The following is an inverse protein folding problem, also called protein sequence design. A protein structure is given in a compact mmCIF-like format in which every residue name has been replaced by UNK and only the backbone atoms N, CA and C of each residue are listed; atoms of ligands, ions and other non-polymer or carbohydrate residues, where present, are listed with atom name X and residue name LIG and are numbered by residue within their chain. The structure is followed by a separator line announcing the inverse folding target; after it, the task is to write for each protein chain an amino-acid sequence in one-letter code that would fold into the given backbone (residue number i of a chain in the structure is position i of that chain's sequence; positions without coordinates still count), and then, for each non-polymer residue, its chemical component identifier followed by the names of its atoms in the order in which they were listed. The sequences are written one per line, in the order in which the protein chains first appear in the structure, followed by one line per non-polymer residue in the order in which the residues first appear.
data_IF_779868734535
#
_entry.id   IF_779868734535
#
_cell.length_a   1.000
_cell.length_b   1.000
_cell.length_c   1.000
_cell.angle_alpha   90.00
_cell.angle_beta   90.00
_cell.angle_gamma   90.00
#
_symmetry.space_group_name_H-M   'P 1'
#
loop_
_entity.id
_entity.type
_entity.pdbx_description
1 polymer ?
#
# COMPACT_ATOMS: atom_id res chain seq x y z
N UNK A 1 9.07 3.42 -19.01
CA UNK A 1 9.68 2.16 -18.47
C UNK A 1 11.06 2.28 -19.32
N UNK A 2 12.56 2.19 -18.26
CA UNK A 2 13.52 3.00 -18.69
C UNK A 2 14.02 2.02 -17.94
N UNK A 3 13.95 2.23 -15.81
CA UNK A 3 15.18 1.17 -15.48
C UNK A 3 14.93 0.15 -15.17
N UNK A 4 13.58 -0.90 -15.79
CA UNK A 4 13.36 -2.14 -15.38
C UNK A 4 13.95 -2.86 -16.96
N UNK A 5 13.94 -2.42 -17.65
CA UNK A 5 14.57 -2.62 -18.87
C UNK A 5 16.21 -2.89 -18.80
N UNK A 6 16.63 -1.53 -18.84
CA UNK A 6 18.51 -1.15 -18.47
C UNK A 6 19.04 -2.12 -17.72
N UNK A 7 18.13 -2.16 -16.53
CA UNK A 7 18.80 -2.59 -15.51
C UNK A 7 18.11 -3.32 -14.32
N UNK A 8 17.15 -4.52 -15.33
CA UNK A 8 16.40 -5.88 -14.52
C UNK A 8 16.60 -6.51 -13.57
N UNK A 9 17.82 -6.13 -13.00
CA UNK A 9 18.42 -7.11 -11.80
C UNK A 9 17.87 -5.48 -10.32
N UNK A 10 17.65 -4.62 -10.85
CA UNK A 10 16.93 -3.90 -9.59
C UNK A 10 15.47 -4.36 -9.79
N UNK A 11 14.48 -5.64 -10.47
CA UNK A 11 13.65 -5.75 -10.23
C UNK A 11 12.96 -6.60 -9.00
N UNK A 12 13.84 -7.56 -8.57
CA UNK A 12 13.89 -8.57 -7.26
C UNK A 12 13.83 -7.53 -6.12
N UNK A 13 14.30 -6.72 -5.96
CA UNK A 13 14.80 -5.18 -4.58
C UNK A 13 13.32 -4.60 -4.98
N UNK A 14 13.12 -3.81 -6.65
CA UNK A 14 11.61 -3.18 -6.27
C UNK A 14 10.76 -4.31 -5.96
N UNK A 15 10.27 -5.45 -5.78
CA UNK A 15 9.50 -6.51 -5.77
C UNK A 15 9.29 -6.64 -4.52
N UNK A 16 10.33 -6.48 -3.81
CA UNK A 16 10.60 -6.92 -2.07
C UNK A 16 10.36 -5.34 -1.53
N UNK A 17 10.67 -4.40 -1.94
CA UNK A 17 10.29 -2.34 -1.03
C UNK A 17 8.87 -2.71 -1.31
N UNK A 18 8.04 -2.64 -0.11
CA UNK A 18 6.62 -2.78 -0.33
C UNK A 18 6.09 -1.56 -1.10
N UNK A 19 6.95 -0.04 -0.11
CA UNK A 19 6.52 1.13 -0.81
C UNK A 19 7.93 2.09 -0.15
N UNK A 20 7.51 3.42 -0.60
CA UNK A 20 8.54 4.80 0.08
C UNK A 20 9.49 5.66 -1.23
N UNK A 21 10.72 5.39 -0.56
CA UNK A 21 11.77 6.20 -1.11
C UNK A 21 12.70 5.09 -1.21
N UNK A 22 13.77 4.76 -2.50
CA UNK A 22 14.38 3.70 -2.38
C UNK A 22 15.62 4.54 -3.39
N UNK A 23 16.92 4.72 -2.63
CA UNK A 23 17.87 5.50 -3.43
C UNK A 23 18.96 3.92 -3.87
N UNK A 24 19.24 3.90 -5.19
CA UNK A 24 19.71 3.01 -6.19
C UNK A 24 20.98 4.02 -6.55
N UNK A 25 21.90 2.73 -7.08
CA UNK A 25 23.25 3.09 -7.74
C UNK A 25 23.16 1.91 -9.06
N UNK A 26 22.92 2.68 -10.44
CA UNK A 26 22.99 2.15 -11.27
C UNK A 26 23.93 1.18 -12.33
N UNK A 27 24.68 0.04 -12.04
CA UNK A 27 25.92 -0.19 -12.87
C UNK A 27 26.55 0.68 -12.12
N UNK A 28 28.35 1.04 -12.71
CA UNK A 28 29.12 1.30 -12.10
C UNK A 28 28.77 2.64 -11.98
N UNK A 29 27.73 3.42 -11.80
CA UNK A 29 27.72 4.75 -11.57
C UNK A 29 28.18 5.27 -10.47
N UNK A 30 28.52 6.25 -10.41
CA UNK A 30 29.25 7.15 -8.75
C UNK A 30 28.00 8.02 -8.45
N UNK A 31 26.93 8.21 -9.11
CA UNK A 31 26.01 9.07 -8.63
C UNK A 31 24.74 8.18 -7.89
N UNK A 32 23.71 8.36 -7.26
CA UNK A 32 22.20 7.64 -6.57
C UNK A 32 21.35 8.38 -7.73
N UNK A 33 20.49 7.27 -8.25
CA UNK A 33 19.28 7.71 -8.50
C UNK A 33 18.49 7.30 -7.76
N UNK A 34 16.50 7.97 -7.43
CA UNK A 34 15.65 7.91 -7.01
C UNK A 34 14.84 6.74 -7.46
N UNK A 35 14.12 5.31 -6.65
CA UNK A 35 13.16 4.77 -6.85
C UNK A 35 11.86 5.59 -6.06
N UNK A 36 10.85 5.70 -6.11
CA UNK A 36 9.77 6.09 -5.65
C UNK A 36 8.40 5.00 -5.82
N UNK A 37 8.32 4.62 -4.50
CA UNK A 37 7.92 3.64 -5.05
C UNK A 37 6.36 3.76 -4.36
N UNK A 38 5.01 4.21 -4.81
CA UNK A 38 3.84 4.71 -4.21
C UNK A 38 2.74 4.35 -5.02
N UNK A 39 1.48 4.95 -4.34
CA UNK A 39 0.10 4.79 -5.24
C UNK A 39 0.15 5.46 -6.67
N UNK A 40 -0.71 4.63 -7.63
CA UNK A 40 -1.19 5.55 -8.74
C UNK A 40 -1.51 7.03 -8.43
N UNK A 41 -1.98 7.47 -7.50
CA UNK A 41 -3.02 8.51 -7.30
C UNK A 41 -1.32 9.32 -7.12
N UNK A 42 -0.27 9.26 -6.24
CA UNK A 42 0.54 10.28 -6.28
C UNK A 42 1.52 10.43 -7.05
N UNK A 43 1.80 9.25 -7.97
CA UNK A 43 2.42 9.28 -9.09
C UNK A 43 1.84 10.31 -10.57
N UNK A 44 0.65 10.21 -10.39
CA UNK A 44 -0.17 10.96 -11.44
C UNK A 44 -0.05 12.47 -10.63
N UNK A 45 -0.52 12.88 -9.47
CA UNK A 45 -0.48 13.89 -8.60
C UNK A 45 1.16 14.82 -9.26
N UNK A 46 2.04 13.80 -9.16
CA UNK A 46 3.39 14.63 -9.16
C UNK A 46 3.79 14.45 -10.92
N UNK A 47 3.12 14.14 -12.17
CA UNK A 47 2.99 14.20 -13.13
C UNK A 47 1.96 15.01 -13.45
N UNK A 48 1.24 15.29 -13.10
CA UNK A 48 -0.27 16.61 -13.18
C UNK A 48 1.11 17.60 -12.89
N UNK A 49 1.50 18.01 -11.98
CA UNK A 49 2.34 19.26 -11.29
C UNK A 49 3.48 18.98 -11.42
N UNK A 50 4.32 18.33 -12.57
CA UNK A 50 5.54 18.65 -12.71
C UNK A 50 6.56 18.73 -12.10
N UNK A 51 5.64 18.11 -10.74
CA UNK A 51 6.85 18.19 -9.42
C UNK A 51 6.30 17.73 -8.26
N UNK A 52 7.16 17.11 -7.08
CA UNK A 52 6.57 16.76 -5.58
C UNK A 52 7.90 17.51 -4.85
N UNK A 53 7.48 17.10 -3.18
CA UNK A 53 8.24 18.02 -2.63
C UNK A 53 8.96 16.94 -1.43
N UNK A 54 10.18 17.31 -1.04
CA UNK A 54 10.41 17.07 0.45
C UNK A 54 10.58 17.68 1.50
N UNK A 55 10.22 17.54 2.75
CA UNK A 55 10.41 18.07 3.76
C UNK A 55 11.31 17.47 4.50
N UNK A 56 12.23 18.37 5.37
CA UNK A 56 13.15 17.63 6.62
C UNK A 56 12.70 18.25 7.83
N UNK A 57 11.62 17.94 8.64
CA UNK A 57 11.31 18.43 9.71
C UNK A 57 12.53 17.95 10.71
N UNK A 58 12.80 18.90 11.22
CA UNK A 58 13.33 18.84 13.20
C UNK A 58 12.99 18.63 14.66
N UNK A 59 12.85 17.42 14.39
CA UNK A 59 11.89 16.16 15.49
C UNK A 59 12.91 16.45 17.00
N UNK A 60 12.26 16.31 17.66
CA UNK A 60 12.65 16.52 19.37
C UNK A 60 12.64 15.19 19.64
N UNK A 61 13.52 15.11 20.31
CA UNK A 61 14.12 13.62 20.78
C UNK A 61 15.01 13.50 22.22
N UNK A 62 14.83 12.35 22.95
CA UNK A 62 15.28 12.86 23.94
C UNK A 62 17.01 12.85 24.12
N UNK A 63 17.64 12.73 23.47
CA UNK A 63 19.01 12.97 23.11
C UNK A 63 19.43 14.26 22.13
N UNK A 64 18.20 15.08 21.98
CA UNK A 64 18.26 16.79 21.31
C UNK A 64 17.39 16.68 20.14
N UNK A 65 17.54 16.68 19.02
CA UNK A 65 17.17 17.21 18.11
C UNK A 65 17.19 15.64 16.85
N UNK A 66 16.37 15.36 16.57
CA UNK A 66 16.66 14.69 15.00
C UNK A 66 16.12 15.00 13.66
N UNK A 67 16.30 14.63 12.38
CA UNK A 67 15.73 15.13 11.36
C UNK A 67 14.74 13.85 10.73
N UNK A 68 13.96 14.14 10.21
CA UNK A 68 13.17 13.03 9.59
C UNK A 68 12.59 13.48 8.10
N UNK A 69 12.27 12.80 6.77
CA UNK A 69 11.70 13.12 6.24
C UNK A 69 9.97 13.05 5.86
N UNK A 70 9.57 13.46 4.74
CA UNK A 70 8.51 13.49 4.11
C UNK A 70 7.98 14.16 2.58
N UNK A 71 7.39 12.70 2.02
CA UNK A 71 7.62 13.63 0.83
C UNK A 71 6.27 13.43 0.08
N UNK A 72 5.82 14.90 -0.07
CA UNK A 72 4.29 15.01 -0.65
C UNK A 72 4.31 15.13 -2.26
N UNK A 73 3.18 14.69 -2.41
CA UNK A 73 2.26 14.79 -3.79
C UNK A 73 1.18 15.27 -3.65
N UNK A 74 1.41 16.45 -4.01
CA UNK A 74 -0.08 17.70 -4.24
C UNK A 74 -0.97 17.37 -5.63
N UNK A 75 -2.10 16.02 -4.41
CA UNK A 75 -3.40 16.05 -5.22
C UNK A 75 -4.28 16.89 -4.84
N UNK A 76 -4.47 17.53 -3.59
CA UNK A 76 -5.00 18.26 -2.75
C UNK A 76 -3.81 18.84 -2.27
N UNK A 77 -4.16 20.28 -2.18
CA UNK A 77 -2.52 21.63 -1.55
C UNK A 77 -2.65 21.63 0.33
N UNK A 78 -4.18 21.41 0.22
CA UNK A 78 -4.24 21.43 2.11
C UNK A 78 -3.68 20.12 3.15
N UNK A 79 -4.07 18.92 2.00
CA UNK A 79 -3.82 17.22 2.63
C UNK A 79 -3.15 16.42 1.36
N UNK A 80 -2.08 16.79 0.95
CA UNK A 80 -1.48 15.91 0.08
C UNK A 80 -0.99 14.51 0.47
N UNK A 81 -1.01 13.76 -0.88
CA UNK A 81 -0.31 12.39 -0.25
C UNK A 81 1.01 12.38 0.01
N UNK A 82 1.47 11.85 1.04
CA UNK A 82 2.79 11.41 1.56
C UNK A 82 3.37 10.13 2.19
N UNK A 83 4.53 10.15 1.50
CA UNK A 83 5.61 9.27 2.28
C UNK A 83 6.30 9.81 3.84
N UNK A 84 6.16 9.04 4.63
CA UNK A 84 6.81 9.49 5.83
C UNK A 84 8.11 8.55 6.02
N UNK A 85 9.45 9.08 6.19
CA UNK A 85 10.38 8.36 6.16
C UNK A 85 11.39 8.76 7.12
N UNK A 86 11.55 7.79 8.39
CA UNK A 86 12.11 8.00 9.25
C UNK A 86 13.68 8.04 8.71
N UNK A 87 14.25 9.16 9.02
CA UNK A 87 16.10 8.77 8.79
C UNK A 87 16.81 8.20 10.23
N UNK A 88 18.12 7.22 9.87
CA UNK A 88 18.87 7.25 10.97
C UNK A 88 20.52 7.11 10.28
N UNK A 89 21.05 7.39 11.58
CA UNK A 89 22.76 8.01 11.28
C UNK A 89 23.44 6.56 10.55
N UNK A 90 23.26 5.36 10.92
CA UNK A 90 22.95 4.34 11.20
C UNK A 90 23.44 3.14 9.85
N UNK A 91 22.12 3.79 9.21
CA UNK A 91 21.54 2.64 8.07
C UNK A 91 22.32 3.32 6.83
N UNK A 92 22.78 2.14 5.97
CA UNK A 92 22.98 3.17 4.54
C UNK A 92 21.93 3.18 3.23
N UNK A 93 20.73 3.86 3.82
CA UNK A 93 19.29 3.66 3.07
C UNK A 93 18.98 5.15 3.34
N UNK A 94 19.49 5.67 4.25
CA UNK A 94 19.01 6.96 4.96
C UNK A 94 20.22 8.10 4.61
N UNK A 95 21.47 7.50 4.72
CA UNK A 95 22.65 8.36 3.92
C UNK A 95 22.51 8.96 2.41
N UNK A 96 22.06 7.31 1.92
CA UNK A 96 21.81 7.55 0.37
C UNK A 96 20.55 8.66 0.10
N UNK A 97 19.67 8.52 1.04
CA UNK A 97 18.27 9.39 0.46
C UNK A 97 19.07 11.22 1.17
N UNK A 98 20.01 11.03 2.12
CA UNK A 98 20.27 12.62 2.38
C UNK A 98 21.42 13.09 1.49
N UNK A 99 22.44 11.81 0.84
CA UNK A 99 22.84 12.18 -0.34
C UNK A 99 22.48 12.98 -1.25
N UNK A 100 21.08 11.81 -2.26
CA UNK A 100 20.99 12.43 -2.99
C UNK A 100 19.88 13.78 -2.96
N UNK A 101 19.53 14.26 -1.78
CA UNK A 101 18.67 15.70 -1.41
C UNK A 101 19.80 16.70 -1.64
N UNK A 102 21.22 16.31 -1.75
CA UNK A 102 22.43 16.98 -2.01
C UNK A 102 22.64 17.19 -3.11
N UNK A 103 21.91 16.60 -4.14
CA UNK A 103 22.35 17.07 -5.57
C UNK A 103 21.37 18.24 -6.71
N UNK A 104 22.14 18.76 -7.42
CA UNK A 104 21.19 19.50 -8.07
C UNK A 104 20.16 19.23 -9.01
N UNK A 105 20.55 17.92 -8.96
CA UNK A 105 19.74 17.14 -10.28
C UNK A 105 19.90 15.50 -10.11
N UNK A 106 18.82 14.98 -10.29
CA UNK A 106 19.11 13.59 -10.07
C UNK A 106 18.02 12.58 -10.76
N UNK A 107 17.92 11.49 -11.50
CA UNK A 107 17.05 10.49 -12.15
C UNK A 107 16.05 9.51 -11.20
N UNK A 108 14.81 10.24 -11.27
CA UNK A 108 13.89 9.35 -10.61
C UNK A 108 12.87 8.80 -11.43
N UNK A 109 12.64 7.19 -10.81
CA UNK A 109 11.82 6.52 -11.42
C UNK A 109 10.10 6.37 -10.22
N UNK A 110 9.30 6.19 -11.04
CA UNK A 110 8.15 6.35 -10.22
C UNK A 110 7.40 4.79 -10.53
N UNK A 111 7.27 3.70 -9.48
CA UNK A 111 6.92 2.48 -9.44
C UNK A 111 5.52 2.52 -8.76
N UNK A 112 4.77 1.72 -9.04
CA UNK A 112 3.03 1.65 -8.72
C UNK A 112 3.74 0.29 -7.76
N UNK A 113 2.23 0.27 -6.38
CA UNK A 113 2.20 -0.96 -5.23
C UNK A 113 2.19 -2.63 -6.45
N UNK A 114 2.04 -2.33 -7.74
CA UNK A 114 1.94 -3.79 -8.51
C UNK A 114 3.38 -3.78 -9.24
N UNK A 115 4.73 -3.09 -8.85
CA UNK A 115 5.84 -2.62 -9.30
C UNK A 115 6.20 -2.51 -10.94
N UNK A 116 5.18 -1.82 -11.61
CA UNK A 116 5.22 -1.30 -12.65
C UNK A 116 5.69 0.01 -12.66
N UNK A 117 6.38 0.44 -13.29
CA UNK A 117 7.88 1.67 -13.52
C UNK A 117 6.21 2.54 -15.17
N UNK A 118 5.74 3.67 -14.05
CA UNK A 118 4.80 4.32 -14.55
C UNK A 118 5.23 5.63 -15.59
N UNK A 119 6.35 6.06 -15.11
CA UNK A 119 7.16 7.18 -15.14
C UNK A 119 8.52 6.97 -14.67
N UNK A 120 9.38 8.10 -15.26
CA UNK A 120 10.86 8.94 -14.89
C UNK A 120 11.21 9.83 -15.94
N UNK A 121 11.81 10.49 -14.96
CA UNK A 121 12.32 12.23 -15.16
C UNK A 121 13.74 12.17 -14.38
N UNK A 122 14.60 13.21 -15.14
CA UNK A 122 15.19 13.86 -14.39
C UNK A 122 14.83 15.17 -14.17
N UNK A 123 14.93 15.01 -12.45
CA UNK A 123 14.72 15.83 -11.86
C UNK A 123 15.62 16.85 -11.44
N UNK A 124 15.15 18.30 -11.07
CA UNK A 124 16.25 19.34 -10.42
C UNK A 124 16.23 18.98 -9.29
N UNK A 125 16.69 19.40 -8.17
CA UNK A 125 16.37 19.69 -6.18
C UNK A 125 16.40 21.05 -6.35
N UNK A 126 15.75 21.45 -5.99
CA UNK A 126 15.65 23.41 -6.10
C UNK A 126 14.84 23.61 -4.68
N UNK A 127 16.56 23.57 -3.99
CA UNK A 127 16.62 23.59 -2.20
C UNK A 127 15.82 25.29 -1.76
N UNK A 128 14.91 25.49 -1.32
CA UNK A 128 14.67 27.03 -1.06
C UNK A 128 14.91 27.55 0.50
N UNK A 129 15.82 26.49 1.25
CA UNK A 129 16.20 27.21 2.40
C UNK A 129 16.07 25.95 3.98
N UNK A 130 15.88 24.67 2.97
CA UNK A 130 15.89 23.90 4.02
C UNK A 130 17.70 23.74 4.98
N UNK A 131 16.83 22.08 5.77
CA UNK A 131 18.44 21.96 6.98
C UNK A 131 19.27 21.42 6.25
N UNK A 132 19.45 21.30 4.91
CA UNK A 132 20.83 20.96 4.41
C UNK A 132 21.77 22.27 3.32
N UNK A 133 21.08 23.53 3.29
CA UNK A 133 21.44 24.56 3.05
C UNK A 133 22.34 25.19 4.54
N UNK A 134 23.44 25.00 3.97
CA UNK A 134 24.30 25.70 5.38
C UNK A 134 25.44 25.06 6.21
N UNK A 135 25.80 25.70 7.29
CA UNK A 135 26.87 25.08 8.45
C UNK A 135 25.68 24.14 9.39
N UNK A 136 24.45 24.04 9.27
CA UNK A 136 23.47 23.27 10.00
C UNK A 136 23.75 21.71 9.80
N UNK A 137 24.42 20.88 11.07
CA UNK A 137 24.83 19.89 10.99
C UNK A 137 23.01 19.15 11.47
N UNK A 138 22.98 18.00 9.75
CA UNK A 138 21.64 16.88 10.28
C UNK A 138 22.05 16.21 11.21
N UNK A 139 21.25 16.29 12.08
CA UNK A 139 21.22 15.09 13.51
C UNK A 139 20.28 13.96 12.98
N UNK A 140 20.44 12.73 13.29
CA UNK A 140 19.95 11.54 12.94
C UNK A 140 20.69 10.71 14.20
N UNK A 141 19.18 10.11 14.86
CA UNK A 141 19.22 9.11 15.66
C UNK A 141 19.77 7.68 15.31
N UNK A 142 20.39 6.84 15.84
CA UNK A 142 20.44 5.22 16.00
C UNK A 142 19.35 4.59 15.85
N UNK A 143 19.34 3.43 14.64
CA UNK A 143 17.93 3.17 14.38
C UNK A 143 18.00 2.25 16.11
N UNK A 144 16.54 2.60 16.66
CA UNK A 144 15.75 1.63 17.68
C UNK A 144 14.26 1.68 17.29
N UNK A 145 13.57 0.35 17.58
CA UNK A 145 12.18 -0.24 17.07
C UNK A 145 11.27 1.06 17.75
N UNK A 146 11.45 1.38 19.07
CA UNK A 146 10.81 2.66 19.67
C UNK A 146 11.01 4.00 19.31
N UNK A 147 12.20 4.21 18.77
CA UNK A 147 12.44 5.49 18.59
C UNK A 147 11.65 5.58 16.91
N UNK A 148 11.42 4.62 16.14
CA UNK A 148 10.86 4.15 14.53
C UNK A 148 9.42 4.79 15.02
N UNK A 149 8.60 4.19 15.94
CA UNK A 149 7.48 3.93 16.44
C UNK A 149 6.87 5.48 16.51
N UNK A 150 8.31 6.15 17.51
CA UNK A 150 8.16 7.39 18.02
C UNK A 150 8.30 8.60 16.97
N UNK A 151 8.80 8.57 15.97
CA UNK A 151 9.36 9.49 14.71
C UNK A 151 8.28 9.30 13.85
N UNK A 152 7.61 7.94 13.58
CA UNK A 152 6.21 8.04 12.56
C UNK A 152 5.02 8.48 13.36
N UNK A 153 4.84 8.54 14.65
CA UNK A 153 3.79 9.13 15.51
C UNK A 153 3.90 10.84 15.44
N UNK A 154 5.31 11.35 14.92
CA UNK A 154 5.31 13.06 15.58
C UNK A 154 5.20 13.28 13.72
N UNK A 155 5.69 12.56 12.88
CA UNK A 155 5.58 13.05 11.51
C UNK A 155 4.31 13.03 11.16
N UNK A 156 3.36 12.21 11.71
CA UNK A 156 1.91 12.57 11.43
C UNK A 156 1.50 13.76 11.31
N UNK A 157 1.45 14.22 13.01
CA UNK A 157 1.23 15.42 13.67
C UNK A 157 1.66 16.29 12.94
N UNK A 158 3.12 16.51 12.70
CA UNK A 158 3.82 17.75 12.31
C UNK A 158 3.05 18.25 10.82
N UNK A 159 2.93 16.70 10.24
CA UNK A 159 2.73 17.56 8.35
C UNK A 159 1.16 17.68 8.56
N UNK A 160 0.37 17.28 9.31
CA UNK A 160 -0.75 17.86 9.66
C UNK A 160 -1.24 19.70 10.05
N UNK A 161 0.03 19.99 10.83
CA UNK A 161 0.12 21.01 11.49
C UNK A 161 1.36 21.94 10.79
N UNK A 162 1.58 21.86 9.89
CA UNK A 162 2.76 22.35 8.79
C UNK A 162 1.98 23.68 8.70
N UNK A 163 3.13 24.86 8.50
CA UNK A 163 2.82 25.86 8.05
C UNK A 163 2.82 26.76 6.87
N UNK A 164 3.17 27.83 6.13
CA UNK A 164 3.78 28.14 4.70
C UNK A 164 5.27 28.19 5.28
N UNK A 165 6.09 28.91 6.39
CA UNK A 165 6.93 28.75 6.32
C UNK A 165 7.78 27.29 6.17
N UNK A 166 7.31 26.48 6.51
CA UNK A 166 7.78 25.08 5.97
C UNK A 166 7.20 24.44 4.74
N UNK A 167 6.29 25.24 4.20
CA UNK A 167 6.49 24.72 2.74
C UNK A 167 6.90 25.74 2.02
N UNK A 168 7.75 26.91 2.40
CA UNK A 168 8.50 27.67 1.30
C UNK A 168 10.12 27.36 1.68
N UNK A 169 10.53 26.40 3.22
CA UNK A 169 11.43 25.91 3.20
C UNK A 169 11.82 24.05 2.41
N UNK A 170 10.90 24.11 1.52
CA UNK A 170 10.98 22.30 0.77
C UNK A 170 12.10 22.31 0.03
N UNK A 171 12.59 21.30 -0.38
CA UNK A 171 13.58 20.92 -1.75
C UNK A 171 11.90 20.51 -2.62
N UNK A 172 11.77 21.15 -3.44
CA UNK A 172 11.01 20.59 -4.47
C UNK A 172 12.04 19.99 -5.98
N UNK A 173 11.46 18.72 -6.26
CA UNK A 173 12.17 18.03 -7.18
C UNK A 173 11.43 18.64 -8.73
N UNK A 174 11.41 19.22 -8.82
CA UNK A 174 10.62 19.97 -10.36
C UNK A 174 11.42 18.94 -11.69
N UNK A 175 10.55 18.07 -12.90
CA UNK A 175 10.94 17.73 -13.57
C UNK A 175 11.08 18.63 -14.65
N UNK A 176 12.44 17.97 -14.98
CA UNK A 176 12.96 18.71 -16.31
C UNK A 176 12.84 18.12 -17.29
N UNK A 177 13.62 16.46 -17.54
CA UNK A 177 13.16 15.91 -18.95
C UNK A 177 12.60 14.47 -18.61
N UNK A 178 11.86 13.85 -19.30
CA UNK A 178 11.17 12.83 -19.59
C UNK A 178 12.15 11.95 -19.86
N UNK A 179 12.61 10.18 -19.22
CA UNK A 179 13.13 9.19 -19.45
C UNK A 179 13.02 7.81 -19.99
N UNK A 180 11.40 8.71 -20.11
CA UNK A 180 10.52 7.18 -20.61
C UNK A 180 9.32 8.23 -21.06
N UNK A 181 8.08 7.44 -21.66
CA UNK A 181 7.10 7.61 -22.57
C UNK A 181 6.48 8.09 -21.41
N UNK A 182 5.64 8.78 -21.11
CA UNK A 182 4.68 9.20 -20.37
C UNK A 182 2.94 8.60 -20.41
N UNK A 183 2.93 7.43 -21.25
CA UNK A 183 1.43 7.15 -21.63
C UNK A 183 1.70 5.98 -21.47
N UNK A 184 2.29 5.36 -20.89
CA UNK A 184 2.27 3.73 -20.98
C UNK A 184 1.24 2.92 -20.76
N UNK A 185 1.12 2.00 -21.70
CA UNK A 185 -0.09 0.78 -21.55
C UNK A 185 0.64 -0.64 -21.22
N UNK A 186 0.43 -1.09 -19.85
CA UNK A 186 1.30 -2.19 -19.80
C UNK A 186 0.11 -3.55 -19.83
N UNK A 187 0.52 -4.37 -20.62
CA UNK A 187 -0.25 -5.56 -20.62
C UNK A 187 0.65 -6.72 -20.10
N UNK A 188 0.17 -7.30 -18.92
CA UNK A 188 0.84 -8.68 -17.94
C UNK A 188 -0.06 -9.95 -18.50
N UNK A 189 0.54 -10.76 -19.14
CA UNK A 189 0.10 -12.14 -19.82
C UNK A 189 0.30 -13.11 -18.93
N UNK A 190 1.52 -13.00 -17.62
CA UNK A 190 2.23 -13.65 -16.84
C UNK A 190 1.12 -14.92 -16.47
N UNK A 191 1.50 -16.39 -16.39
CA UNK A 191 0.42 -17.21 -15.96
C UNK A 191 0.05 -17.17 -14.63
N UNK A 192 0.71 -17.26 -13.44
CA UNK A 192 0.99 -17.08 -12.23
C UNK A 192 0.46 -16.01 -11.56
N UNK A 193 0.28 -14.81 -12.68
CA UNK A 193 -0.44 -13.46 -12.04
C UNK A 193 -1.99 -13.43 -12.65
N UNK A 194 -2.12 -14.56 -13.27
CA UNK A 194 -3.97 -14.52 -14.30
C UNK A 194 -4.13 -15.46 -13.95
N UNK A 195 -4.10 -16.84 -13.71
CA UNK A 195 -4.39 -18.35 -13.54
C UNK A 195 -5.62 -18.27 -12.71
N UNK A 196 -6.03 -17.59 -11.61
CA UNK A 196 -7.17 -17.42 -10.74
C UNK A 196 -8.25 -17.53 -11.50
N UNK A 197 -9.35 -18.36 -10.77
CA UNK A 197 -10.59 -18.67 -11.41
C UNK A 197 -11.24 -17.04 -11.57
N UNK A 198 -11.97 -16.33 -12.81
CA UNK A 198 -12.14 -15.12 -13.45
C UNK A 198 -11.26 -14.62 -13.80
N UNK A 199 -10.16 -15.34 -13.95
CA UNK A 199 -9.07 -14.55 -14.75
C UNK A 199 -8.99 -14.61 -16.30
N UNK A 200 -8.99 -13.37 -17.02
CA UNK A 200 -8.75 -13.63 -18.59
C UNK A 200 -8.02 -13.81 -19.29
N UNK A 201 -6.26 -14.55 -18.12
CA UNK A 201 -5.32 -14.85 -18.76
C UNK A 201 -4.50 -13.83 -19.06
N UNK A 202 -4.78 -12.72 -18.56
CA UNK A 202 -4.16 -11.20 -18.96
C UNK A 202 -5.01 -10.38 -18.19
N UNK A 203 -4.35 -9.15 -17.57
CA UNK A 203 -4.51 -7.80 -17.34
C UNK A 203 -3.56 -6.96 -18.01
N UNK A 204 -4.58 -5.28 -18.09
CA UNK A 204 -4.20 -4.31 -18.64
C UNK A 204 -3.92 -3.28 -17.70
N UNK A 205 -3.25 -2.65 -17.57
CA UNK A 205 -3.12 -1.48 -16.76
C UNK A 205 -2.74 -0.01 -17.63
N UNK A 206 -2.90 1.38 -17.02
CA UNK A 206 -2.27 2.28 -17.41
C UNK A 206 -2.59 3.53 -15.92
N UNK A 207 -1.77 4.15 -16.11
CA UNK A 207 -1.25 5.41 -14.89
C UNK A 207 -2.93 5.67 -14.71
N UNK A 208 -3.62 6.65 -16.02
CA UNK A 208 -4.97 6.83 -15.79
C UNK A 208 -6.33 6.08 -15.73
N UNK A 209 -6.65 5.76 -15.35
CA UNK A 209 -7.91 4.54 -14.99
C UNK A 209 -8.99 5.37 -14.87
N UNK A 210 -10.23 4.98 -16.13
CA UNK A 210 -10.97 5.17 -16.95
C UNK A 210 -12.43 4.56 -16.05
N UNK A 211 -12.09 3.30 -15.86
CA UNK A 211 -13.28 2.10 -15.09
C UNK A 211 -12.43 1.79 -13.79
N UNK A 212 -12.41 2.45 -12.92
CA UNK A 212 -11.97 1.96 -11.35
C UNK A 212 -12.33 0.78 -10.57
N UNK A 213 -13.46 0.00 -11.29
CA UNK A 213 -14.00 -1.26 -10.42
C UNK A 213 -13.06 -1.98 -11.69
N UNK A 214 -12.95 -2.23 -12.87
CA UNK A 214 -12.28 -3.18 -13.08
C UNK A 214 -10.56 -3.38 -13.14
N UNK A 215 -9.99 -2.39 -12.52
CA UNK A 215 -8.67 -1.98 -12.08
C UNK A 215 -8.56 -3.03 -10.30
N UNK A 216 -9.46 -2.18 -9.43
CA UNK A 216 -9.37 -2.97 -7.95
C UNK A 216 -9.44 -4.01 -8.01
N UNK A 217 -10.50 -4.61 -8.66
CA UNK A 217 -10.46 -6.26 -8.78
C UNK A 217 -9.59 -6.75 -9.25
N UNK A 218 -8.90 -6.50 -9.84
CA UNK A 218 -7.52 -7.21 -10.56
C UNK A 218 -6.67 -6.90 -9.38
N UNK A 219 -5.93 -5.64 -8.43
CA UNK A 219 -5.41 -5.02 -7.91
C UNK A 219 -5.57 -5.96 -6.54
N UNK A 220 -6.36 -6.16 -5.71
CA UNK A 220 -6.79 -7.24 -4.95
C UNK A 220 -6.65 -8.77 -5.32
N UNK A 221 -7.38 -9.08 -6.87
CA UNK A 221 -6.57 -10.28 -6.75
C UNK A 221 -4.76 -10.78 -6.90
N UNK A 222 -3.86 -9.43 -7.57
CA UNK A 222 -2.53 -9.57 -7.38
C UNK A 222 -2.21 -9.40 -6.09
N UNK A 223 -2.76 -8.45 -4.66
CA UNK A 223 -2.49 -8.86 -3.57
C UNK A 223 -2.74 -10.11 -2.63
N UNK A 224 -3.82 -10.92 -3.00
CA UNK A 224 -3.93 -12.04 -2.44
C UNK A 224 -3.00 -13.24 -3.22
N UNK A 225 -2.74 -12.86 -4.51
CA UNK A 225 -1.88 -13.93 -5.17
C UNK A 225 -0.14 -14.24 -4.10
N UNK A 226 -0.22 -13.24 -3.54
CA UNK A 226 1.20 -13.47 -2.71
C UNK A 226 0.88 -14.38 -1.56
N UNK A 227 -0.06 -14.95 -1.49
CA UNK A 227 -0.48 -15.83 -0.17
C UNK A 227 -1.02 -16.58 -0.20
N UNK A 228 -1.83 -16.95 -1.63
CA UNK A 228 -2.49 -17.87 -2.07
C UNK A 228 -2.40 -18.28 -3.85
N UNK A 229 -2.63 -19.69 -3.55
CA UNK A 229 -2.31 -20.24 -5.04
C UNK A 229 -3.69 -19.52 -6.00
N UNK A 230 -2.93 -19.51 -6.78
CA UNK A 230 -4.31 -19.35 -8.19
C UNK A 230 -5.49 -19.45 -8.09
N UNK A 231 -5.45 -21.58 -8.34
CA UNK A 231 -6.55 -21.69 -8.26
C UNK A 231 -7.57 -21.72 -6.68
N UNK A 232 -6.96 -21.05 -5.54
CA UNK A 232 -7.90 -21.07 -4.25
C UNK A 232 -8.50 -19.50 -4.60
N UNK A 233 -8.58 -18.64 -5.81
CA UNK A 233 -8.91 -17.90 -5.47
C UNK A 233 -9.97 -17.52 -6.51
N UNK A 234 -11.14 -16.72 -6.22
CA UNK A 234 -12.47 -17.07 -7.50
C UNK A 234 -12.69 -15.50 -7.20
N UNK A 235 -12.40 -15.16 -8.65
CA UNK A 235 -13.34 -13.54 -8.72
C UNK A 235 -14.58 -13.59 -9.74
N UNK A 236 -15.45 -12.31 -8.87
CA UNK A 236 -16.25 -12.35 -9.51
C UNK A 236 -17.65 -13.23 -9.50
N UNK A 237 -17.62 -14.44 -8.36
CA UNK A 237 -18.91 -15.34 -8.51
C UNK A 237 -19.47 -14.77 -8.64
N UNK A 238 -20.81 -15.23 -9.45
CA UNK A 238 -22.13 -15.02 -9.80
C UNK A 238 -23.16 -15.98 -9.27
N UNK A 239 -24.57 -15.90 -8.88
CA UNK A 239 -25.50 -17.43 -8.33
C UNK A 239 -25.46 -17.82 -9.48
N UNK A 240 -26.10 -18.74 -9.98
CA UNK A 240 -26.46 -19.38 -10.90
C UNK A 240 -27.90 -19.39 -11.58
N UNK A 241 -29.03 -19.33 -10.25
CA UNK A 241 -30.22 -19.27 -10.44
C UNK A 241 -30.56 -17.72 -11.02
N UNK A 242 -30.08 -16.61 -10.99
CA UNK A 242 -30.43 -15.04 -10.99
C UNK A 242 -29.27 -14.29 -11.95
N UNK A 243 -27.74 -14.73 -11.91
CA UNK A 243 -26.55 -14.36 -12.37
C UNK A 243 -25.94 -12.96 -11.89
N UNK A 244 -26.77 -12.99 -10.18
CA UNK A 244 -26.05 -11.60 -9.84
C UNK A 244 -25.30 -12.24 -9.03
N UNK A 245 -23.70 -10.94 -8.92
CA UNK A 245 -22.72 -11.13 -8.41
C UNK A 245 -22.97 -11.55 -7.00
N UNK A 246 -22.08 -12.25 -6.37
CA UNK A 246 -22.40 -12.29 -4.43
C UNK A 246 -21.02 -11.60 -3.93
N UNK A 247 -20.04 -11.51 -4.22
CA UNK A 247 -18.44 -11.28 -3.89
C UNK A 247 -17.93 -10.61 -5.08
N UNK A 248 -16.97 -9.60 -4.79
CA UNK A 248 -15.90 -9.29 -5.42
C UNK A 248 -14.67 -10.49 -6.06
N UNK A 249 -14.66 -11.08 -4.53
CA UNK A 249 -14.00 -12.50 -4.53
C UNK A 249 -14.05 -13.38 -3.15
N UNK A 250 -13.66 -14.50 -3.57
CA UNK A 250 -13.97 -15.37 -2.76
C UNK A 250 -12.65 -16.50 -2.38
N UNK A 251 -11.70 -16.62 -1.73
CA UNK A 251 -10.62 -17.23 -1.64
C UNK A 251 -10.95 -18.54 -0.62
N UNK A 252 -10.66 -19.56 -1.26
CA UNK A 252 -11.18 -21.52 -0.87
C UNK A 252 -9.53 -21.71 -0.59
N UNK A 253 -9.24 -22.61 0.85
CA UNK A 253 -8.50 -23.27 1.05
C UNK A 253 -9.00 -24.51 1.59
N UNK A 254 -8.26 -25.32 2.44
CA UNK A 254 -8.76 -26.27 2.86
C UNK A 254 -9.54 -26.10 4.50
N UNK A 255 -8.96 -24.99 4.67
CA UNK A 255 -9.60 -24.48 6.19
C UNK A 255 -10.13 -23.56 6.54
N UNK A 256 -10.38 -22.60 5.47
CA UNK A 256 -10.61 -21.36 5.49
C UNK A 256 -11.62 -21.19 4.15
N UNK A 257 -12.40 -20.15 4.32
CA UNK A 257 -13.27 -19.43 3.36
C UNK A 257 -13.39 -17.90 3.70
N UNK A 258 -12.39 -17.25 2.91
CA UNK A 258 -12.41 -15.20 2.47
C UNK A 258 -13.63 -15.17 1.42
N UNK A 259 -14.48 -14.15 2.85
CA UNK A 259 -15.23 -13.51 1.90
C UNK A 259 -14.70 -11.98 1.18
N UNK A 260 -14.22 -11.80 0.52
CA UNK A 260 -13.66 -10.10 0.21
C UNK A 260 -14.92 -9.40 -0.91
N UNK A 261 -15.22 -8.44 -0.13
CA UNK A 261 -15.54 -7.36 -1.10
C UNK A 261 -15.18 -6.11 -0.66
N UNK A 262 -14.42 -5.43 -1.75
CA UNK A 262 -14.26 -4.12 -2.07
C UNK A 262 -15.34 -3.30 -2.61
N UNK A 263 -15.08 -1.83 -1.92
CA UNK A 263 -16.00 -0.85 -2.84
C UNK A 263 -14.97 0.59 -2.93
N UNK A 264 -14.77 0.47 -4.10
CA UNK A 264 -14.16 1.82 -4.77
C UNK A 264 -15.10 3.15 -4.29
N UNK A 265 -14.30 4.45 -4.75
CA UNK A 265 -15.08 4.95 -5.25
C UNK A 265 -14.39 5.84 -6.24
N UNK A 266 -15.59 6.60 -7.29
CA UNK A 266 -14.53 6.75 -8.43
C UNK A 266 -13.65 8.07 -8.14
N UNK A 267 -12.49 7.80 -8.72
CA UNK A 267 -11.40 8.38 -8.35
C UNK A 267 -11.53 9.78 -10.16
N UNK A 268 -12.53 10.93 -9.57
CA UNK A 268 -13.08 11.98 -10.47
C UNK A 268 -12.58 13.43 -10.18
N UNK A 269 -11.75 13.77 -11.30
CA UNK A 269 -11.79 15.43 -10.32
C UNK A 269 -12.94 15.93 -9.46
N UNK A 270 -14.14 15.58 -9.92
CA UNK A 270 -14.98 15.81 -8.55
C UNK A 270 -15.40 15.21 -7.27
N UNK A 271 -14.59 14.05 -7.32
CA UNK A 271 -14.13 13.15 -6.53
C UNK A 271 -13.13 14.09 -5.27
N UNK A 272 -12.14 14.25 -6.08
CA UNK A 272 -11.06 14.99 -5.22
C UNK A 272 -11.22 16.17 -4.99
N UNK A 273 -12.23 16.67 -5.14
CA UNK A 273 -12.51 18.42 -4.76
C UNK A 273 -13.65 18.06 -3.13
N UNK A 274 -14.10 16.92 -3.33
CA UNK A 274 -15.18 16.90 -1.83
C UNK A 274 -14.77 16.96 -0.25
N UNK A 275 -15.61 17.64 0.20
CA UNK A 275 -14.74 17.96 2.00
C UNK A 275 -14.63 16.37 2.90
N UNK A 276 -13.91 16.95 3.53
CA UNK A 276 -13.57 15.42 4.78
C UNK A 276 -15.02 14.84 5.35
N UNK A 277 -16.11 15.72 5.75
CA UNK A 277 -17.04 15.23 5.81
C UNK A 277 -17.58 14.29 4.96
N UNK A 278 -18.16 14.66 3.62
CA UNK A 278 -18.45 13.80 2.82
C UNK A 278 -17.76 12.67 1.97
N UNK A 279 -16.65 12.46 2.30
CA UNK A 279 -15.52 11.37 2.12
C UNK A 279 -15.61 10.71 3.47
N UNK A 280 -15.89 10.69 4.75
CA UNK A 280 -16.52 10.24 5.67
C UNK A 280 -17.68 9.17 5.35
N UNK A 281 -18.53 10.08 5.48
CA UNK A 281 -20.04 9.79 4.98
C UNK A 281 -20.06 8.41 4.00
N UNK A 282 -19.30 8.79 3.30
CA UNK A 282 -19.20 7.92 1.61
C UNK A 282 -18.43 6.57 1.87
N UNK A 283 -17.60 6.77 2.86
CA UNK A 283 -16.92 5.77 3.23
C UNK A 283 -17.89 4.37 3.86
N UNK A 284 -18.68 5.05 5.54
CA UNK A 284 -19.60 4.48 5.96
C UNK A 284 -20.34 4.01 5.62
N UNK A 285 -21.08 4.36 4.16
CA UNK A 285 -22.28 4.00 3.68
C UNK A 285 -21.42 2.42 2.97
N UNK A 286 -20.26 2.57 2.25
CA UNK A 286 -19.51 2.19 1.49
C UNK A 286 -19.02 0.56 2.41
N UNK A 287 -18.67 0.83 3.44
CA UNK A 287 -18.19 -0.59 4.74
C UNK A 287 -19.83 -0.50 5.31
N UNK A 288 -21.20 -0.17 4.89
CA UNK A 288 -22.14 -0.87 5.50
C UNK A 288 -23.01 -1.51 4.29
N UNK A 289 -22.46 -1.02 2.93
CA UNK A 289 -22.76 -2.02 1.86
C UNK A 289 -21.79 -3.27 1.53
N UNK A 290 -20.29 -3.01 1.43
CA UNK A 290 -19.81 -4.60 1.57
C UNK A 290 -19.67 -5.47 2.49
N UNK A 291 -20.42 -5.17 4.13
CA UNK A 291 -20.47 -6.17 4.67
C UNK A 291 -21.98 -6.89 4.34
N UNK A 292 -23.20 -6.10 4.13
CA UNK A 292 -23.96 -6.38 3.65
C UNK A 292 -24.17 -7.55 2.67
N UNK A 293 -23.31 -7.10 1.73
CA UNK A 293 -23.19 -8.10 0.70
C UNK A 293 -22.08 -9.29 1.05
N UNK A 294 -21.23 -9.05 1.74
CA UNK A 294 -20.32 -10.22 2.75
C UNK A 294 -21.39 -11.18 3.32
N UNK A 295 -22.24 -10.62 4.41
CA UNK A 295 -23.37 -11.66 5.36
C UNK A 295 -24.12 -12.36 3.67
N UNK A 296 -24.42 -11.67 3.07
CA UNK A 296 -25.44 -12.08 2.05
C UNK A 296 -24.45 -13.25 1.46
N UNK A 297 -23.40 -13.46 1.01
CA UNK A 297 -22.72 -14.63 0.66
C UNK A 297 -22.81 -15.60 1.28
N UNK A 298 -22.06 -15.56 2.75
CA UNK A 298 -21.83 -15.84 3.59
C UNK A 298 -23.32 -16.97 3.83
N UNK A 299 -24.92 -16.38 3.94
CA UNK A 299 -26.14 -17.39 3.66
C UNK A 299 -26.03 -17.83 2.57
N UNK A 300 -25.19 -17.50 1.23
CA UNK A 300 -26.06 -18.60 0.29
C UNK A 300 -24.76 -19.31 0.12
N UNK A 301 -24.04 -19.30 0.42
CA UNK A 301 -22.54 -20.08 0.71
C UNK A 301 -23.49 -21.39 1.52
N UNK A 302 -23.53 -21.23 2.79
CA UNK A 302 -24.27 -21.82 3.46
C UNK A 302 -25.22 -22.46 3.79
N UNK A 303 -25.88 -22.71 2.91
CA UNK A 303 -26.91 -23.26 2.42
C UNK A 303 -27.19 -24.78 2.38
N UNK A 304 -27.84 -25.37 2.83
CA UNK A 304 -27.88 -26.98 2.57
C UNK A 304 -27.71 -27.69 1.35
N UNK A 305 -26.16 -28.41 0.97
CA UNK A 305 -25.72 -28.55 0.07
C UNK A 305 -25.10 -27.61 -0.81
N UNK A 306 -23.99 -28.11 -1.90
CA UNK A 306 -22.93 -27.00 -2.50
C UNK A 306 -23.64 -25.70 -3.62
N UNK A 307 -23.45 -24.86 -2.99
CA UNK A 307 -23.51 -23.80 -4.13
C UNK A 307 -23.48 -23.60 -5.34
N UNK A 308 -24.49 -23.03 -6.27
CA UNK A 308 -23.99 -23.40 -7.64
C UNK A 308 -23.67 -22.25 -8.14
N UNK A 309 -22.33 -21.48 -8.48
CA UNK A 309 -21.99 -20.42 -8.79
C UNK A 309 -21.09 -20.41 -10.04
N UNK A 310 -21.31 -19.32 -11.21
CA UNK A 310 -21.07 -19.09 -12.51
C UNK A 310 -19.81 -18.46 -12.08
N UNK A 311 -18.71 -18.31 -12.86
CA UNK A 311 -17.53 -17.56 -12.93
C UNK A 311 -16.86 -18.16 -14.40
N UNK A 312 -17.14 -16.81 -15.18
CA UNK A 312 -16.10 -16.57 -16.67
C UNK A 312 -17.13 -17.68 -17.81
N UNK A 313 -18.42 -17.87 -16.87
CA UNK A 313 -19.54 -19.10 -17.79
C UNK A 313 -19.36 -20.08 -17.46
N UNK A 314 -18.31 -20.32 -16.59
CA UNK A 314 -18.50 -21.97 -15.95
C UNK A 314 -19.07 -22.34 -14.70
N UNK A 315 -19.55 -22.90 -14.90
CA UNK A 315 -20.60 -23.52 -13.58
C UNK A 315 -19.59 -23.87 -12.37
N UNK A 316 -19.28 -23.89 -11.47
CA UNK A 316 -18.44 -24.00 -10.31
C UNK A 316 -19.60 -24.35 -9.04
N UNK A 317 -19.17 -25.86 -8.14
CA UNK A 317 -19.81 -26.42 -7.08
C UNK A 317 -18.99 -25.67 -6.19
N UNK A 318 -18.99 -24.92 -5.05
CA UNK A 318 -18.97 -24.41 -3.73
C UNK A 318 -19.55 -25.05 -2.75
N UNK A 319 -18.83 -25.68 -1.89
CA UNK A 319 -19.21 -25.96 -0.20
C UNK A 319 -18.64 -25.28 0.76
N UNK A 320 -18.64 -24.96 1.38
CA UNK A 320 -18.05 -24.48 2.48
C UNK A 320 -17.71 -25.22 3.37
N UNK A 321 -18.29 -26.27 3.70
CA UNK A 321 -18.23 -27.75 4.58
C UNK A 321 -17.74 -27.06 6.20
N UNK A 322 -16.55 -27.90 6.70
CA UNK A 322 -16.39 -27.43 7.89
C UNK A 322 -14.85 -26.12 7.85
N UNK A 323 -15.11 -25.53 6.42
CA UNK A 323 -14.30 -23.99 6.97
C UNK A 323 -14.61 -22.92 7.53
N UNK A 324 -13.48 -22.45 8.34
CA UNK A 324 -13.66 -21.19 9.33
C UNK A 324 -14.04 -19.85 7.87
N UNK A 325 -14.82 -19.52 8.01
CA UNK A 325 -15.37 -18.38 7.04
C UNK A 325 -14.99 -16.79 7.98
N UNK A 326 -14.41 -16.15 6.89
CA UNK A 326 -13.56 -14.66 7.36
C UNK A 326 -14.26 -13.69 6.14
N UNK A 327 -14.37 -12.57 7.03
CA UNK A 327 -15.44 -11.62 6.09
C UNK A 327 -14.02 -10.23 6.02
N UNK A 328 -13.87 -9.80 4.63
CA UNK A 328 -13.54 -9.01 4.63
C UNK A 328 -13.94 -7.52 3.65
N UNK A 329 -13.70 -6.79 4.08
CA UNK A 329 -14.37 -5.30 3.42
C UNK A 329 -13.33 -4.53 3.48
N UNK A 330 -13.10 -4.04 1.93
CA UNK A 330 -11.88 -3.48 1.64
C UNK A 330 -12.30 -2.39 0.80
N UNK A 331 -12.00 -0.92 1.35
CA UNK A 331 -12.62 0.47 0.80
C UNK A 331 -10.96 0.94 0.77
N UNK A 332 -11.59 2.09 -0.29
CA UNK A 332 -10.90 3.34 -0.79
C UNK A 332 -9.73 3.50 0.17
N UNK A 333 -10.38 4.22 1.35
CA UNK A 333 -9.69 5.27 2.51
C UNK A 333 -9.89 4.80 3.93
N UNK A 334 -9.45 4.72 4.97
CA UNK A 334 -9.84 4.83 6.12
C UNK A 334 -9.45 6.36 6.91
N UNK A 335 -9.95 6.72 8.11
CA UNK A 335 -9.66 7.55 8.53
C UNK A 335 -9.24 7.19 10.01
N UNK A 336 -8.81 8.23 10.59
CA UNK A 336 -7.51 7.76 12.05
C UNK A 336 -7.87 7.38 13.06
N UNK A 337 -9.49 8.87 12.82
CA UNK A 337 -10.29 9.72 13.95
C UNK A 337 -11.58 8.49 14.11
N UNK A 338 -11.74 7.34 13.48
CA UNK A 338 -12.96 6.88 13.24
C UNK A 338 -13.35 5.36 13.80
N UNK A 339 -11.78 5.01 14.30
CA UNK A 339 -11.98 3.81 14.97
C UNK A 339 -12.92 3.25 15.80
N UNK A 340 -13.48 3.93 16.34
CA UNK A 340 -14.82 3.31 17.24
C UNK A 340 -15.72 2.90 16.23
N UNK A 341 -15.92 3.64 14.92
CA UNK A 341 -16.79 2.99 14.16
C UNK A 341 -16.24 1.90 13.31
N UNK A 342 -15.54 2.02 12.84
CA UNK A 342 -14.53 0.46 12.21
C UNK A 342 -14.65 -0.63 13.34
N UNK A 343 -14.42 -0.57 14.52
CA UNK A 343 -14.83 -1.67 15.36
C UNK A 343 -15.79 -1.90 15.56
N UNK A 344 -17.01 -0.97 15.31
CA UNK A 344 -18.35 -1.13 15.56
C UNK A 344 -18.71 -2.00 14.06
N UNK A 345 -18.04 -1.69 13.07
CA UNK A 345 -18.24 -2.23 11.41
C UNK A 345 -18.21 -3.30 11.52
N UNK A 346 -16.83 -3.92 12.23
CA UNK A 346 -16.11 -5.50 12.37
C UNK A 346 -16.77 -6.41 13.02
N UNK A 347 -17.91 -5.58 14.12
CA UNK A 347 -18.87 -6.49 14.72
C UNK A 347 -19.70 -6.68 14.14
N UNK A 348 -20.13 -6.44 12.87
CA UNK A 348 -21.41 -6.41 12.14
C UNK A 348 -21.15 -8.09 10.94
N UNK A 349 -19.96 -8.29 11.54
CA UNK A 349 -19.76 -9.71 10.78
C UNK A 349 -19.46 -10.55 11.75
N UNK A 350 -19.67 -10.88 12.85
CA UNK A 350 -19.28 -11.40 14.70
C UNK A 350 -20.11 -13.03 14.05
N UNK A 351 -21.03 -12.85 13.14
CA UNK A 351 -21.94 -14.39 12.96
C UNK A 351 -21.16 -15.26 12.14
N UNK A 352 -20.19 -14.87 11.35
CA UNK A 352 -19.21 -15.73 10.64
C UNK A 352 -18.22 -16.12 11.25
N UNK A 353 -17.77 -17.84 11.07
CA UNK A 353 -17.33 -18.24 11.83
C UNK A 353 -15.73 -18.36 12.49
N UNK A 354 -15.42 -17.24 11.08
CA UNK A 354 -13.91 -16.40 11.58
C UNK A 354 -14.16 -15.18 12.03
N UNK A 355 -15.43 -14.82 12.44
CA UNK A 355 -15.59 -13.31 12.35
C UNK A 355 -15.20 -11.87 10.88
N UNK A 356 -14.60 -10.91 11.10
CA UNK A 356 -14.27 -10.01 10.00
C UNK A 356 -13.62 -8.92 10.38
N UNK A 357 -13.17 -8.16 9.32
CA UNK A 357 -12.25 -6.89 9.10
C UNK A 357 -12.60 -6.16 8.18
N UNK A 358 -12.97 -4.82 8.56
CA UNK A 358 -12.37 -3.81 7.49
C UNK A 358 -11.15 -2.99 7.79
N UNK A 359 -10.65 -2.96 6.12
CA UNK A 359 -9.34 -2.00 5.88
C UNK A 359 -9.22 -1.46 4.69
N UNK A 360 -8.94 -0.24 4.31
CA UNK A 360 -8.46 0.12 3.38
C UNK A 360 -7.53 0.07 2.40
N UNK A 361 -7.40 0.10 1.07
CA UNK A 361 -7.08 -0.85 0.02
C UNK A 361 -5.16 -0.77 0.39
N UNK A 362 -4.54 0.68 1.11
CA UNK A 362 -3.17 0.40 1.03
C UNK A 362 -2.82 -0.16 2.51
N UNK A 363 -3.62 -0.21 3.06
CA UNK A 363 -3.42 -1.08 4.40
C UNK A 363 -3.57 -2.38 3.65
N UNK A 364 -4.33 -3.04 3.49
CA UNK A 364 -4.54 -4.49 2.69
C UNK A 364 -3.37 -4.86 1.51
N UNK A 365 -2.94 -3.91 0.71
CA UNK A 365 -1.83 -3.84 0.33
C UNK A 365 0.05 -4.67 0.55
N UNK A 366 0.14 -3.48 1.59
CA UNK A 366 0.84 -3.57 2.98
C UNK A 366 0.90 -4.82 3.82
N UNK A 367 -0.13 -5.34 4.02
CA UNK A 367 -0.87 -6.82 4.41
C UNK A 367 -0.12 -7.83 3.96
N UNK A 368 -0.62 -7.82 2.71
CA UNK A 368 -0.42 -8.95 1.92
C UNK A 368 1.23 -9.17 1.28
N UNK A 369 1.54 -8.08 1.33
CA UNK A 369 3.20 -7.37 0.95
C UNK A 369 3.99 -8.00 2.19
N UNK A 370 3.62 -7.93 3.77
CA UNK A 370 4.24 -8.36 4.62
C UNK A 370 3.93 -9.98 5.36
N UNK A 371 2.94 -10.37 4.96
CA UNK A 371 2.44 -11.37 4.94
C UNK A 371 1.87 -12.19 3.57
N UNK A 372 3.12 -12.10 3.07
CA UNK A 372 3.10 -13.04 1.97
C UNK A 372 3.02 -14.77 1.90
N UNK A 373 2.71 -15.36 3.09
CA UNK A 373 2.43 -16.58 3.06
C UNK A 373 1.43 -17.07 3.29
N UNK A 374 0.05 -18.66 2.77
CA UNK A 374 -0.86 -18.17 3.48
C UNK A 374 -0.78 -18.44 4.84
N UNK A 375 0.05 -19.25 6.03
CA UNK A 375 -0.18 -19.61 7.14
C UNK A 375 -0.06 -17.95 7.57
N UNK A 376 0.83 -17.39 7.48
CA UNK A 376 1.90 -15.69 7.70
C UNK A 376 0.21 -15.19 7.77
N UNK A 377 -0.54 -14.69 6.35
CA UNK A 377 -1.56 -14.10 5.70
C UNK A 377 -3.00 -14.33 6.94
N UNK A 378 -2.88 -16.16 7.27
CA UNK A 378 -4.54 -16.24 8.10
C UNK A 378 -3.52 -15.73 9.52
N UNK A 379 -3.09 -16.48 10.25
CA UNK A 379 -2.43 -15.97 11.59
C UNK A 379 -2.79 -14.41 12.14
N UNK A 380 -2.33 -13.79 10.99
CA UNK A 380 -1.99 -12.22 10.93
C UNK A 380 -3.59 -11.83 11.01
N UNK A 381 -3.94 -12.15 9.73
CA UNK A 381 -5.32 -11.49 9.98
C UNK A 381 -6.38 -12.17 11.39
N UNK A 382 -6.37 -13.26 11.92
CA UNK A 382 -6.73 -13.90 12.58
C UNK A 382 -6.73 -12.98 14.02
N UNK A 383 -5.43 -12.57 14.18
CA UNK A 383 -4.73 -12.07 15.27
C UNK A 383 -5.72 -10.47 15.33
N UNK A 384 -5.60 -10.12 13.91
CA UNK A 384 -6.13 -8.13 13.58
C UNK A 384 -7.43 -8.68 14.63
N UNK A 385 -8.12 -9.65 13.81
CA UNK A 385 -9.61 -9.67 13.86
C UNK A 385 -9.87 -10.10 15.73
N UNK A 386 -8.99 -11.19 16.28
CA UNK A 386 -9.44 -11.13 17.76
C UNK A 386 -8.96 -9.88 18.59
N UNK A 387 -8.17 -9.43 17.91
CA UNK A 387 -7.52 -7.49 18.81
C UNK A 387 -9.05 -6.82 18.37
N UNK A 388 -9.12 -6.71 17.31
CA UNK A 388 -10.76 -5.85 17.15
C UNK A 388 -12.02 -6.47 18.41
N UNK A 389 -12.20 -7.34 18.45
CA UNK A 389 -13.10 -8.26 18.84
C UNK A 389 -12.84 -8.19 20.58
N UNK A 390 -11.47 -7.76 21.18
CA UNK A 390 -11.16 -7.93 22.77
C UNK A 390 -10.61 -6.12 23.30
N UNK A 391 -10.28 -5.62 22.20
CA UNK A 391 -9.54 -4.27 22.75
C UNK A 391 -9.60 -3.33 21.95
N UNK A 392 -10.72 -3.42 21.17
CA UNK A 392 -11.22 -2.37 20.15
C UNK A 392 -10.29 -2.37 19.07
N UNK A 393 -10.52 -0.86 17.92
CA UNK A 393 -9.46 -0.72 16.74
C UNK A 393 -8.39 -0.76 17.14
N UNK A 394 -7.56 -1.51 16.03
CA UNK A 394 -6.01 -1.42 15.81
C UNK A 394 -6.09 -0.78 14.34
N UNK A 395 -5.27 -0.26 13.85
CA UNK A 395 -4.66 0.10 12.50
C UNK A 395 -4.21 -0.61 11.70
N UNK A 396 -4.47 -1.60 10.57
CA UNK A 396 -3.80 -3.05 10.00
C UNK A 396 -2.51 -2.42 9.60
N UNK A 397 -2.16 -0.90 9.39
CA UNK A 397 -0.41 -0.79 8.64
C UNK A 397 0.22 -0.41 10.47
N UNK A 398 -0.72 -0.38 11.61
CA UNK A 398 0.19 -0.21 12.71
C UNK A 398 1.21 -2.18 13.18
N UNK A 399 -0.43 -2.61 13.22
CA UNK A 399 0.03 -3.84 13.13
C UNK A 399 1.32 -4.96 12.12
N UNK A 400 1.40 -4.52 10.78
CA UNK A 400 2.32 -4.68 9.67
C UNK A 400 4.00 -4.15 10.37
N UNK A 401 3.24 -2.68 10.85
CA UNK A 401 4.56 -2.28 11.18
C UNK A 401 5.21 -3.01 12.71
N UNK A 402 4.48 -3.38 13.35
CA UNK A 402 5.00 -3.97 14.30
C UNK A 402 5.61 -5.21 14.10
N UNK A 403 4.77 -5.88 12.83
CA UNK A 403 5.46 -7.16 12.45
C UNK A 403 6.93 -7.42 11.61
N UNK A 404 6.66 -5.90 11.45
CA UNK A 404 8.44 -6.01 10.27
C UNK A 404 9.38 -5.51 11.42
N UNK A 405 9.23 -4.61 12.96
CA UNK A 405 10.01 -4.60 13.62
C UNK A 405 10.57 -5.60 14.76
N UNK A 406 9.66 -6.53 14.76
CA UNK A 406 9.72 -8.01 15.34
C UNK A 406 10.75 -8.54 14.57
N UNK A 407 10.75 -8.98 13.28
CA UNK A 407 11.62 -9.68 12.38
C UNK A 407 12.79 -8.98 12.51
N UNK A 408 12.99 -7.45 12.30
CA UNK A 408 14.18 -6.98 12.26
C UNK A 408 15.06 -7.44 13.96
N UNK A 409 14.28 -6.94 14.40
CA UNK A 409 15.13 -7.48 16.12
C UNK A 409 15.08 -8.70 16.22
N UNK A 410 14.34 -9.77 15.81
CA UNK A 410 14.28 -11.31 15.67
C UNK A 410 16.11 -12.02 14.66
N UNK A 411 15.71 -10.59 13.85
CA UNK A 411 17.38 -10.83 12.69
C UNK A 411 18.45 -10.39 12.94
N UNK A 412 18.22 -9.32 13.99
CA UNK A 412 19.30 -8.60 14.55
C UNK A 412 19.95 -9.43 15.32
N UNK A 413 18.91 -10.73 16.37
CA UNK A 413 19.52 -11.28 17.77
C UNK A 413 20.05 -12.50 16.96
N UNK A 414 19.73 -12.99 15.80
CA UNK A 414 20.18 -14.57 15.34
C UNK A 414 21.06 -13.88 14.53
N UNK A 415 21.76 -12.85 14.09
CA UNK A 415 22.59 -12.44 13.15
C UNK A 415 24.19 -11.85 13.41
N UNK A 416 24.62 -12.53 14.40
CA UNK A 416 25.77 -12.72 14.96
C UNK A 416 26.53 -13.71 14.07
N UNK A 417 25.97 -14.20 13.26
CA UNK A 417 26.82 -15.00 12.26
C UNK A 417 25.98 -15.29 10.75
N UNK A 418 26.86 -14.01 9.95
CA UNK A 418 26.83 -13.55 8.47
C UNK A 418 26.44 -12.50 8.17
N UNK A 419 27.54 -11.62 7.97
CA UNK A 419 27.25 -10.41 6.76
C UNK A 419 26.10 -10.91 5.63
N UNK A 420 25.07 -10.34 5.73
CA UNK A 420 25.05 -9.14 3.95
C UNK A 420 23.96 -8.59 4.26
N UNK A 421 24.12 -7.50 4.53
CA UNK A 421 23.04 -6.14 4.19
C UNK A 421 23.73 -6.16 2.65
N UNK A 422 22.69 -6.34 1.40
CA UNK A 422 23.43 -6.42 0.06
C UNK A 422 23.72 -5.40 0.18
N UNK A 423 24.98 -4.73 -0.31
CA UNK A 423 25.67 -4.03 -1.41
C UNK A 423 25.41 -4.32 -2.45
N UNK A 424 24.82 -3.16 -3.27
CA UNK A 424 24.53 -3.18 -4.94
C UNK A 424 25.70 -2.59 -5.08
#
# INVERSE_FOLDING_TARGET
MRLTVLYPEVMPHIAEFAAGLMPVRLGDDERLSLVVKTQKEAILAAQMHGLFAFYLPALPASSGTTTSLITAFFDDDDEPLAIRTPLFGDDAFSQGIIEILKYDEVDVYFFDEHNYEWMSYRTALEDNGSCLIGDKNICLLGYHPETVKSIHAVLNDWFGARTAEDDERTIQAVFKEALSPGDLFVLDMTPEMNGYHGGTGFRHDTLTRTDPGYHQERDISACLLRAFEPGQIIMNPRRKDNCKEILDHLVLTDELAILVQAKDSPTTEAGITRTLQRKRLATHNQIDAAIRQINGAARYLDRDGAAKLVVVGQDIDVDLGDRRVIGLAIVKESFDDEGTAYAAACAKMAGLSGGGMVMDYNSFHAFTHRFASHDAFVEALEKLIAHVRTKGWIRVKDEVFDAILDWIERYRANGSEGSDTPSL
#
